data_IF_088071187626
#
_entry.id   IF_088071187626
#
_cell.length_a   1.000
_cell.length_b   1.000
_cell.length_c   1.000
_cell.angle_alpha   90.00
_cell.angle_beta   90.00
_cell.angle_gamma   90.00
#
_symmetry.space_group_name_H-M   'P 1'
#
loop_
_entity.id
_entity.type
_entity.pdbx_description
1 polymer ?
#
# COMPACT_ATOMS: atom_id res chain seq x y z
N UNK A 1 37.96 -18.23 -65.27
CA UNK A 1 36.94 -18.47 -64.14
C UNK A 1 37.46 -17.58 -62.90
N UNK A 2 36.76 -16.39 -62.62
CA UNK A 2 37.47 -15.46 -61.77
C UNK A 2 36.38 -15.94 -60.34
N UNK A 3 37.48 -16.00 -59.72
CA UNK A 3 36.82 -16.65 -58.09
C UNK A 3 36.24 -15.07 -57.14
N UNK A 4 35.08 -14.63 -57.57
CA UNK A 4 34.63 -13.78 -56.82
C UNK A 4 34.65 -13.96 -55.19
N UNK A 5 35.32 -13.05 -54.25
CA UNK A 5 35.58 -13.24 -53.06
C UNK A 5 34.12 -13.13 -52.27
N UNK A 6 33.47 -13.96 -51.84
CA UNK A 6 32.07 -13.74 -51.28
C UNK A 6 32.28 -13.21 -49.93
N UNK A 7 33.99 -13.19 -48.86
CA UNK A 7 34.31 -12.63 -48.28
C UNK A 7 33.68 -11.57 -46.82
N UNK A 8 33.80 -10.89 -47.73
CA UNK A 8 32.88 -9.52 -46.80
C UNK A 8 31.53 -9.34 -46.56
N UNK A 9 30.49 -10.54 -47.02
CA UNK A 9 28.95 -10.83 -46.51
C UNK A 9 29.13 -11.18 -44.90
N UNK A 10 29.99 -12.20 -44.77
CA UNK A 10 29.96 -12.51 -43.22
C UNK A 10 30.53 -11.84 -42.29
N UNK A 11 31.59 -11.32 -42.18
CA UNK A 11 31.69 -10.11 -41.14
C UNK A 11 30.34 -9.11 -41.41
N UNK A 12 30.01 -9.02 -41.61
CA UNK A 12 28.89 -7.77 -41.61
C UNK A 12 27.85 -8.63 -40.97
N UNK A 13 27.57 -9.67 -40.67
CA UNK A 13 26.18 -10.38 -40.14
C UNK A 13 26.67 -10.80 -38.38
N UNK A 14 28.27 -10.90 -38.53
CA UNK A 14 28.65 -11.31 -36.77
C UNK A 14 28.25 -10.28 -36.20
N UNK A 15 28.74 -8.88 -36.72
CA UNK A 15 29.08 -7.36 -35.80
C UNK A 15 27.28 -7.40 -35.61
N UNK A 16 26.38 -7.56 -36.56
CA UNK A 16 24.80 -7.18 -36.44
C UNK A 16 24.22 -7.87 -35.26
N UNK A 17 24.73 -9.12 -34.94
CA UNK A 17 24.35 -9.89 -33.62
C UNK A 17 25.46 -9.65 -32.49
N UNK A 18 26.41 -8.83 -32.36
CA UNK A 18 26.95 -8.52 -31.27
C UNK A 18 26.16 -7.07 -30.88
N UNK A 19 25.60 -6.19 -31.69
CA UNK A 19 25.00 -5.35 -31.46
C UNK A 19 23.51 -5.30 -30.71
N UNK A 20 22.79 -6.61 -31.53
CA UNK A 20 21.65 -6.85 -31.04
C UNK A 20 21.20 -7.33 -29.43
N UNK A 21 22.54 -8.20 -29.20
CA UNK A 21 23.42 -8.44 -27.89
C UNK A 21 23.14 -7.53 -27.14
N UNK A 22 24.05 -6.68 -27.49
CA UNK A 22 24.56 -5.66 -26.35
C UNK A 22 23.33 -4.92 -26.33
N UNK A 23 22.45 -4.54 -27.29
CA UNK A 23 21.36 -3.55 -27.11
C UNK A 23 20.09 -4.37 -26.10
N UNK A 24 19.81 -6.10 -26.24
CA UNK A 24 19.18 -6.40 -25.32
C UNK A 24 19.50 -6.23 -24.24
N UNK A 25 20.60 -6.60 -23.95
CA UNK A 25 21.48 -6.22 -22.36
C UNK A 25 20.98 -5.14 -21.98
N UNK A 26 21.31 -4.15 -22.51
CA UNK A 26 21.07 -2.82 -22.26
C UNK A 26 19.47 -2.80 -21.79
N UNK A 27 18.89 -3.04 -22.63
CA UNK A 27 16.90 -3.11 -22.57
C UNK A 27 17.01 -3.87 -20.96
N UNK A 28 17.03 -5.08 -20.90
CA UNK A 28 16.74 -5.88 -20.05
C UNK A 28 17.47 -5.33 -18.24
N UNK A 29 18.79 -4.60 -18.46
CA UNK A 29 18.70 -3.60 -17.34
C UNK A 29 18.50 -2.58 -17.02
N UNK A 30 17.63 -1.59 -18.08
CA UNK A 30 16.64 -0.82 -17.95
C UNK A 30 15.59 -1.26 -16.98
N UNK A 31 15.24 -2.26 -17.66
CA UNK A 31 13.60 -2.88 -16.61
C UNK A 31 14.06 -3.42 -15.78
N UNK A 32 15.29 -4.19 -15.12
CA UNK A 32 15.65 -4.76 -13.43
C UNK A 32 15.54 -3.42 -13.15
N UNK A 33 16.08 -2.41 -13.41
CA UNK A 33 16.19 -0.87 -12.75
C UNK A 33 15.21 -0.62 -12.44
N UNK A 34 14.26 0.14 -13.47
CA UNK A 34 12.89 0.57 -13.29
C UNK A 34 11.89 -0.25 -12.25
N UNK A 35 12.36 -1.81 -12.35
CA UNK A 35 11.24 -2.87 -11.48
C UNK A 35 11.77 -2.64 -9.98
N UNK A 36 13.49 -2.49 -9.88
CA UNK A 36 13.64 -2.82 -8.35
C UNK A 36 13.21 -1.03 -7.59
N UNK A 37 13.16 0.03 -8.53
CA UNK A 37 13.38 0.97 -7.99
C UNK A 37 11.21 1.34 -7.78
N UNK A 38 10.72 0.85 -8.48
CA UNK A 38 8.79 0.56 -8.07
C UNK A 38 9.21 0.15 -7.03
N UNK A 39 9.26 -1.17 -6.48
CA UNK A 39 9.57 -2.51 -5.36
C UNK A 39 9.61 -1.63 -3.85
N UNK A 40 10.56 -0.42 -4.36
CA UNK A 40 11.14 -0.32 -3.23
C UNK A 40 9.98 0.71 -2.87
N UNK A 41 9.50 1.87 -3.19
CA UNK A 41 8.12 2.65 -3.31
C UNK A 41 7.09 2.06 -3.32
N UNK A 42 6.47 0.54 -3.29
CA UNK A 42 5.74 -0.06 -3.43
C UNK A 42 4.66 -0.14 -2.02
N UNK A 43 5.72 -0.56 -0.65
CA UNK A 43 5.01 -0.62 0.56
C UNK A 43 4.95 0.94 0.94
N UNK A 44 5.44 2.26 1.13
CA UNK A 44 4.90 3.07 1.13
C UNK A 44 3.38 3.56 0.69
N UNK A 45 3.50 3.64 -0.57
CA UNK A 45 2.26 4.26 -1.36
C UNK A 45 1.24 3.53 -0.72
N UNK A 46 1.04 1.51 -0.63
CA UNK A 46 -0.30 0.92 0.09
C UNK A 46 -0.59 1.18 1.47
N UNK A 47 1.03 1.78 2.35
CA UNK A 47 0.37 2.66 3.97
C UNK A 47 0.05 3.78 3.48
N UNK A 48 0.09 4.94 2.71
CA UNK A 48 -0.34 5.90 2.36
C UNK A 48 -2.18 5.66 1.99
N UNK A 49 -2.03 5.02 0.88
CA UNK A 49 -3.78 4.48 0.38
C UNK A 49 -4.73 3.85 1.58
N UNK A 50 -3.85 3.07 2.25
CA UNK A 50 -4.57 2.39 3.44
C UNK A 50 -4.66 3.44 4.72
N UNK A 51 -3.88 4.84 4.66
CA UNK A 51 -4.42 6.34 5.49
C UNK A 51 -5.73 7.19 4.83
N UNK A 52 -5.65 7.20 3.46
CA UNK A 52 -6.62 7.85 2.58
C UNK A 52 -8.01 7.58 2.93
N UNK A 53 -7.69 5.96 3.02
CA UNK A 53 -9.57 5.79 3.52
C UNK A 53 -9.61 5.50 4.75
N UNK A 54 -8.21 5.44 5.57
CA UNK A 54 -8.72 5.12 7.02
C UNK A 54 -9.35 6.81 7.40
N UNK A 55 -9.34 7.82 6.98
CA UNK A 55 -9.30 9.45 7.21
C UNK A 55 -10.74 9.41 6.74
N UNK A 56 -11.38 8.90 5.41
CA UNK A 56 -12.32 9.43 4.93
C UNK A 56 -13.82 8.31 5.12
N UNK A 57 -13.22 7.36 6.19
CA UNK A 57 -14.60 6.78 7.20
C UNK A 57 -14.90 7.34 8.52
N UNK A 58 -14.24 8.32 8.90
CA UNK A 58 -14.89 9.17 10.05
C UNK A 58 -16.18 10.00 10.02
N UNK A 59 -17.01 10.52 9.00
CA UNK A 59 -17.81 10.87 8.94
C UNK A 59 -19.20 9.73 8.92
N UNK A 60 -18.91 9.21 7.68
CA UNK A 60 -19.68 8.32 7.05
C UNK A 60 -20.44 7.05 8.42
N UNK A 61 -19.47 6.91 8.74
CA UNK A 61 -20.05 5.89 10.23
C UNK A 61 -20.69 6.53 11.62
N UNK A 62 -20.36 7.35 11.88
CA UNK A 62 -20.60 7.82 12.98
C UNK A 62 -19.74 7.88 13.99
N UNK A 63 -18.36 7.57 13.68
CA UNK A 63 -16.81 7.30 14.18
C UNK A 63 -16.21 8.69 14.65
N UNK A 64 -16.08 8.65 15.89
CA UNK A 64 -15.57 10.18 16.49
C UNK A 64 -14.29 9.80 15.84
N UNK A 65 -13.63 11.67 15.83
CA UNK A 65 -12.23 11.90 14.77
C UNK A 65 -11.37 11.17 15.62
N UNK A 66 -10.22 9.96 14.96
CA UNK A 66 -9.23 9.42 14.86
C UNK A 66 -8.27 10.42 14.76
N UNK A 67 -6.97 10.54 15.96
CA UNK A 67 -5.47 10.51 15.45
C UNK A 67 -4.90 9.38 15.00
N UNK A 68 -4.14 9.09 13.89
CA UNK A 68 -3.58 8.59 13.00
C UNK A 68 -2.64 8.00 13.87
N UNK A 69 -1.63 6.87 14.43
CA UNK A 69 -0.52 7.22 15.18
C UNK A 69 0.64 6.59 13.79
N UNK A 70 -0.06 5.06 13.05
CA UNK A 70 1.28 4.47 12.86
C UNK A 70 0.40 3.23 11.64
N UNK A 71 1.00 2.69 10.48
CA UNK A 71 0.24 1.80 9.85
C UNK A 71 1.69 0.93 9.26
N UNK A 72 1.30 -0.17 9.25
CA UNK A 72 1.97 -1.22 8.85
C UNK A 72 1.40 -2.29 7.69
N UNK A 73 2.27 -3.44 6.88
CA UNK A 73 1.98 -3.81 5.93
C UNK A 73 2.27 -5.60 6.80
N UNK A 74 0.74 -5.85 7.08
CA UNK A 74 1.03 -6.80 7.80
C UNK A 74 1.10 -8.83 6.95
N UNK A 75 0.79 -8.63 6.10
CA UNK A 75 0.97 -9.58 5.51
C UNK A 75 0.94 -9.27 3.48
N UNK A 76 2.06 -9.86 3.11
CA UNK A 76 1.74 -9.94 1.22
C UNK A 76 0.77 -11.50 1.31
N UNK A 77 0.04 -11.37 0.29
CA UNK A 77 -0.81 -12.68 -0.02
C UNK A 77 -0.23 -13.13 -1.22
N UNK A 78 0.29 -11.52 -2.28
CA UNK A 78 1.23 -11.81 -3.37
C UNK A 78 1.80 -10.57 -3.45
N UNK A 79 2.21 -10.88 -4.96
CA UNK A 79 2.10 -9.13 -5.99
C UNK A 79 1.19 -7.99 -6.02
N UNK A 80 -0.07 -8.88 -6.24
CA UNK A 80 -1.23 -7.80 -6.18
C UNK A 80 -2.19 -7.50 -4.69
N UNK A 81 -1.73 -8.37 -3.90
CA UNK A 81 -2.75 -7.98 -2.75
C UNK A 81 -1.63 -8.05 -1.61
N UNK A 82 -2.03 -7.19 -0.99
CA UNK A 82 -1.67 -6.54 -0.05
C UNK A 82 -2.38 -6.36 1.68
N UNK A 83 -2.62 -6.98 2.70
CA UNK A 83 -3.11 -6.67 4.11
C UNK A 83 -2.56 -5.66 4.68
N UNK A 84 -2.81 -4.22 4.73
CA UNK A 84 -2.32 -2.87 5.90
C UNK A 84 -3.50 -2.93 6.93
N UNK A 85 -1.90 -2.72 8.30
CA UNK A 85 -3.27 -2.46 9.90
C UNK A 85 -2.61 -1.01 9.70
N UNK A 86 -3.85 -0.51 10.18
CA UNK A 86 -3.67 1.12 10.15
C UNK A 86 -3.60 0.86 12.16
N UNK A 87 -3.08 1.96 12.76
CA UNK A 87 -3.00 2.05 14.26
C UNK A 87 -3.55 3.56 14.29
N UNK A 88 -4.99 3.52 14.92
CA UNK A 88 -5.47 5.18 15.50
C UNK A 88 -5.64 5.11 16.82
N UNK A 89 -5.35 6.55 17.44
CA UNK A 89 -6.00 6.88 18.69
C UNK A 89 -7.33 7.35 18.96
N UNK A 90 -8.20 7.44 19.88
CA UNK A 90 -9.42 8.44 19.91
C UNK A 90 -8.67 9.86 20.39
N UNK A 91 -9.02 10.43 19.53
CA UNK A 91 -8.71 12.09 20.09
C UNK A 91 -9.66 12.27 21.21
N UNK A 92 -9.57 12.33 21.89
CA UNK A 92 -10.71 13.01 23.07
C UNK A 92 -10.86 14.12 22.85
N UNK A 93 -12.16 14.59 22.18
CA UNK A 93 -12.47 15.88 22.10
C UNK A 93 -13.13 16.47 23.11
N UNK A 94 -13.37 15.92 23.93
CA UNK A 94 -14.15 16.31 25.32
C UNK A 94 -12.87 16.41 26.22
N UNK A 95 -13.06 17.80 26.52
CA UNK A 95 -11.23 18.56 27.26
C UNK A 95 -12.01 18.08 28.51
N UNK A 96 -12.97 17.95 29.31
CA UNK A 96 -12.96 17.50 30.70
C UNK A 96 -13.04 15.59 30.60
N UNK A 97 -12.20 14.89 30.01
CA UNK A 97 -12.12 13.82 30.20
C UNK A 97 -11.08 14.00 31.18
N UNK A 98 -10.78 13.09 32.14
CA UNK A 98 -9.24 12.94 33.28
C UNK A 98 -8.46 12.13 31.96
N UNK A 99 -7.20 13.11 31.57
CA UNK A 99 -6.56 13.18 30.88
C UNK A 99 -5.98 12.06 31.33
N UNK A 100 -5.71 11.06 32.55
CA UNK A 100 -5.16 10.05 33.01
C UNK A 100 -5.74 8.90 32.76
N UNK A 101 -7.09 9.20 32.10
CA UNK A 101 -7.72 7.92 31.58
C UNK A 101 -7.82 8.32 29.94
N UNK A 102 -6.74 8.58 29.65
CA UNK A 102 -6.22 7.87 28.06
C UNK A 102 -6.30 6.08 27.65
N UNK A 103 -7.04 5.71 27.93
CA UNK A 103 -7.91 4.56 27.39
C UNK A 103 -6.85 4.51 26.20
N UNK A 104 -5.33 4.01 25.73
CA UNK A 104 -4.83 3.77 24.49
C UNK A 104 -5.91 2.46 23.76
N UNK A 105 -7.12 2.77 22.87
CA UNK A 105 -7.98 2.34 22.54
C UNK A 105 -6.48 1.90 21.08
N UNK A 106 -5.94 0.98 21.27
CA UNK A 106 -5.31 0.50 19.60
C UNK A 106 -6.35 -0.05 18.92
N UNK A 107 -7.12 0.96 18.11
CA UNK A 107 -7.78 0.79 17.39
C UNK A 107 -7.10 0.74 16.02
N UNK A 108 -7.56 -0.68 15.45
CA UNK A 108 -6.72 -1.24 14.51
C UNK A 108 -8.02 -1.34 13.69
N UNK A 109 -7.76 -1.21 12.63
CA UNK A 109 -8.26 -1.41 10.90
C UNK A 109 -7.56 -1.87 10.27
N UNK A 110 -8.22 -3.16 9.53
CA UNK A 110 -7.26 -3.89 9.18
C UNK A 110 -8.13 -3.83 7.50
N UNK A 111 -7.15 -3.67 6.26
CA UNK A 111 -7.66 -3.35 5.39
C UNK A 111 -6.61 -4.40 4.12
N UNK A 112 -7.70 -4.72 3.02
CA UNK A 112 -7.46 -5.40 1.91
C UNK A 112 -7.08 -4.31 0.83
N UNK A 113 -6.03 -4.53 -0.06
CA UNK A 113 -5.32 -3.65 -0.94
C UNK A 113 -5.23 -4.75 -2.16
N UNK A 114 -5.79 -4.36 -3.49
CA UNK A 114 -5.59 -4.72 -4.47
C UNK A 114 -4.81 -4.18 -5.36
N UNK A 115 -3.79 -4.24 -6.60
CA UNK A 115 -3.70 -3.80 -7.49
C UNK A 115 -4.59 -4.17 -8.65
N UNK A 116 -5.06 -3.79 -9.49
CA UNK A 116 -5.86 -3.68 -10.72
C UNK A 116 -5.86 -2.58 -11.40
N UNK A 117 -5.36 -2.82 -12.76
CA UNK A 117 -5.69 -2.23 -14.18
C UNK A 117 -4.41 -0.50 -13.90
N UNK A 118 -3.92 -1.30 -12.93
CA UNK A 118 -2.35 -0.38 -12.74
C UNK A 118 -2.42 0.63 -11.80
N UNK A 119 -3.36 0.54 -10.90
CA UNK A 119 -3.99 0.88 -9.78
C UNK A 119 -3.72 0.08 -8.38
N UNK A 120 -3.79 0.67 -7.33
CA UNK A 120 -3.80 0.34 -5.78
C UNK A 120 -5.29 0.48 -5.32
N UNK A 121 -6.04 -0.21 -4.73
CA UNK A 121 -7.40 0.04 -4.18
C UNK A 121 -7.67 -0.85 -3.32
N UNK A 122 -8.43 -0.16 -2.09
CA UNK A 122 -9.34 -0.72 -1.14
C UNK A 122 -9.87 -1.81 -1.36
N UNK A 123 -10.27 -2.81 -1.46
CA UNK A 123 -11.38 -3.73 -1.72
C UNK A 123 -11.82 -4.31 -0.73
N UNK A 124 -11.40 -5.31 1.11
CA UNK A 124 -12.23 -5.03 1.63
C UNK A 124 -11.92 -4.00 3.09
N UNK A 125 -12.53 -4.15 4.10
CA UNK A 125 -12.18 -3.35 5.27
C UNK A 125 -12.91 -4.14 6.51
N UNK A 126 -11.56 -5.05 7.45
CA UNK A 126 -12.29 -5.22 8.10
C UNK A 126 -12.51 -4.54 9.75
N UNK A 127 -13.09 -3.83 10.22
CA UNK A 127 -13.18 -3.44 11.16
C UNK A 127 -13.44 -4.29 12.49
N UNK A 128 -12.40 -3.78 12.98
CA UNK A 128 -12.27 -4.32 14.58
C UNK A 128 -13.07 -3.75 15.78
N UNK A 129 -14.20 -3.22 15.08
CA UNK A 129 -15.46 -2.43 16.66
C UNK A 129 -16.42 -3.17 16.97
N UNK A 130 -16.61 -4.21 16.72
CA UNK A 130 -17.78 -5.01 16.96
C UNK A 130 -17.75 -5.13 18.09
N UNK A 131 -16.87 -5.94 19.27
CA UNK A 131 -16.98 -5.50 20.77
C UNK A 131 -16.84 -4.26 21.40
N UNK A 132 -16.76 -3.00 20.45
CA UNK A 132 -16.56 -1.69 21.14
C UNK A 132 -17.53 -0.75 20.89
N UNK A 133 -17.98 -0.73 20.11
CA UNK A 133 -19.51 -0.19 19.60
C UNK A 133 -20.36 -0.52 21.10
N UNK A 134 -20.34 -1.40 21.06
CA UNK A 134 -20.93 -1.60 22.79
C UNK A 134 -21.13 -0.86 23.78
N UNK A 135 -19.90 -1.07 23.68
CA UNK A 135 -19.07 -0.57 24.88
C UNK A 135 -19.14 0.85 24.58
N UNK A 136 -18.85 1.63 23.50
CA UNK A 136 -18.75 2.90 23.42
C UNK A 136 -20.42 3.37 23.38
N UNK A 137 -21.41 2.93 23.00
CA UNK A 137 -22.88 3.43 23.38
C UNK A 137 -23.37 3.16 24.51
N UNK A 138 -22.46 1.94 25.21
CA UNK A 138 -23.37 2.10 26.93
C UNK A 138 -22.36 2.99 27.38
N UNK A 139 -21.28 3.40 27.40
CA UNK A 139 -20.60 4.87 27.98
C UNK A 139 -21.40 5.93 27.28
N UNK A 140 -21.53 6.20 26.24
CA UNK A 140 -22.58 7.39 25.91
C UNK A 140 -23.84 7.69 26.48
N UNK A 141 -24.56 6.48 26.61
CA UNK A 141 -25.74 6.20 27.39
C UNK A 141 -25.44 6.41 28.75
N UNK A 142 -24.52 5.52 29.34
CA UNK A 142 -24.32 5.74 30.89
C UNK A 142 -23.96 7.07 31.19
N UNK A 143 -23.55 8.29 30.39
CA UNK A 143 -23.33 9.79 30.34
C UNK A 143 -24.37 10.60 30.17
N UNK A 144 -25.38 9.86 29.44
CA UNK A 144 -26.33 10.96 28.60
C UNK A 144 -25.83 11.65 27.66
N UNK A 145 -24.88 11.65 26.98
CA UNK A 145 -24.48 12.75 25.83
C UNK A 145 -24.87 11.25 24.98
N UNK A 146 -26.02 11.82 24.22
CA UNK A 146 -26.73 11.55 22.74
C UNK A 146 -26.61 13.03 21.53
#
# INVERSE_FOLDING_TARGET
MSVHTKSGKWRSRLNRGLIALAVFVLLCGIFVAAADAYVKKMPAKIIDLAYEYYETLDPAEGIPPRIYQYAEIKQWDDLTHATVRVFGKLESGIKDLPISESINYDLFDQFQIEFKDGKWRVVSAAYSFQGRREAYEEYMKKRGLA
#
